data_IF_299771025562
#
_entry.id   IF_299771025562
#
_cell.length_a   1.000
_cell.length_b   1.000
_cell.length_c   1.000
_cell.angle_alpha   90.00
_cell.angle_beta   90.00
_cell.angle_gamma   90.00
#
_symmetry.space_group_name_H-M   'P 1'
#
loop_
_entity.id
_entity.type
_entity.pdbx_description
1 polymer ?
#
# COMPACT_ATOMS: atom_id res chain seq x y z
N UNK A 1 -0.93 -0.62 -25.29
CA UNK A 1 0.25 -2.12 -25.54
C UNK A 1 -0.05 -2.69 -24.05
N UNK A 2 0.87 -4.03 -24.54
CA UNK A 2 0.37 -5.00 -22.56
C UNK A 2 1.76 -5.03 -22.57
N UNK A 3 2.88 -3.90 -21.90
CA UNK A 3 4.38 -4.14 -21.10
C UNK A 3 4.45 -5.09 -20.29
N UNK A 4 3.15 -4.76 -18.94
CA UNK A 4 3.32 -5.71 -17.98
C UNK A 4 3.76 -7.05 -17.91
N UNK A 5 4.78 -7.45 -17.24
CA UNK A 5 5.31 -8.16 -16.78
C UNK A 5 6.30 -8.91 -18.55
N UNK A 6 6.30 -8.03 -19.28
CA UNK A 6 7.34 -8.55 -20.60
C UNK A 6 8.52 -7.64 -20.18
N UNK A 7 9.77 -8.23 -21.32
CA UNK A 7 11.13 -7.45 -21.40
C UNK A 7 10.91 -6.01 -21.57
N UNK A 8 9.58 -5.67 -22.68
CA UNK A 8 9.14 -3.96 -22.93
C UNK A 8 9.07 -3.12 -21.88
N UNK A 9 8.78 -3.79 -20.43
CA UNK A 9 8.52 -3.20 -19.42
C UNK A 9 10.20 -2.70 -19.00
N UNK A 10 10.57 -1.53 -19.69
CA UNK A 10 11.71 -0.71 -19.57
C UNK A 10 11.71 0.76 -19.15
N UNK A 11 12.55 0.97 -18.77
CA UNK A 11 12.41 2.69 -18.81
C UNK A 11 12.45 3.29 -19.99
N UNK A 12 11.68 4.48 -20.12
CA UNK A 12 11.74 5.11 -21.61
C UNK A 12 11.48 6.73 -20.72
N UNK A 13 12.41 7.44 -21.69
CA UNK A 13 12.01 8.94 -21.25
C UNK A 13 11.03 9.32 -21.19
N UNK A 14 9.95 8.85 -21.76
CA UNK A 14 8.52 9.51 -21.78
C UNK A 14 7.54 9.28 -20.58
N UNK A 15 8.33 8.25 -20.04
CA UNK A 15 7.36 8.06 -18.73
C UNK A 15 6.96 8.97 -17.95
N UNK A 16 5.77 8.98 -17.26
CA UNK A 16 5.46 10.13 -16.27
C UNK A 16 5.43 9.46 -15.20
N UNK A 17 6.15 9.99 -14.05
CA UNK A 17 6.63 9.57 -12.57
C UNK A 17 5.61 10.11 -11.91
N UNK A 18 4.71 11.09 -12.43
CA UNK A 18 3.72 12.21 -11.34
C UNK A 18 3.20 10.71 -10.08
N UNK A 19 2.63 10.11 -10.69
CA UNK A 19 2.16 8.69 -9.99
C UNK A 19 3.28 8.55 -8.90
N UNK A 20 4.05 7.88 -9.12
CA UNK A 20 5.24 7.26 -7.94
C UNK A 20 5.78 8.39 -7.21
N UNK A 21 6.14 9.39 -7.46
CA UNK A 21 6.57 10.89 -6.60
C UNK A 21 4.98 11.31 -5.24
N UNK A 22 3.90 10.90 -5.91
CA UNK A 22 3.20 10.98 -4.92
C UNK A 22 3.04 9.95 -4.23
N UNK A 23 2.98 8.73 -4.86
CA UNK A 23 3.00 7.50 -3.80
C UNK A 23 3.77 7.04 -2.93
N UNK A 24 5.26 7.64 -2.84
CA UNK A 24 6.46 7.82 -2.61
C UNK A 24 6.49 8.98 -1.04
N UNK A 25 5.89 10.01 -1.30
CA UNK A 25 5.53 11.08 -0.17
C UNK A 25 4.31 10.47 0.70
N UNK A 26 3.31 9.96 0.02
CA UNK A 26 2.34 9.51 1.18
C UNK A 26 2.68 8.29 1.76
N UNK A 27 3.35 6.97 1.28
CA UNK A 27 4.36 6.14 1.90
C UNK A 27 4.91 6.20 2.74
N UNK A 28 5.83 7.75 2.59
CA UNK A 28 6.88 7.61 3.79
C UNK A 28 6.07 8.78 4.79
N UNK A 29 4.87 9.69 5.00
CA UNK A 29 4.36 10.21 5.56
C UNK A 29 3.11 9.20 6.30
N UNK A 30 2.53 8.07 5.65
CA UNK A 30 2.10 7.28 5.95
C UNK A 30 2.85 6.47 7.30
N UNK A 31 4.19 5.85 6.70
CA UNK A 31 4.76 4.76 8.09
C UNK A 31 5.72 5.98 8.77
N UNK A 32 6.12 7.43 8.39
CA UNK A 32 6.52 8.07 10.02
C UNK A 32 5.40 8.13 10.69
N UNK A 33 3.94 8.56 10.30
CA UNK A 33 3.09 8.90 11.27
C UNK A 33 2.87 7.51 11.85
N UNK A 34 2.80 6.44 11.65
CA UNK A 34 2.47 4.90 12.18
C UNK A 34 3.77 4.56 13.55
N UNK A 35 5.06 5.51 12.78
CA UNK A 35 6.14 4.62 13.38
C UNK A 35 6.23 5.08 14.78
N UNK A 36 5.98 6.63 14.48
CA UNK A 36 5.63 7.69 15.66
C UNK A 36 4.88 7.82 16.92
N UNK A 37 3.38 6.92 16.63
CA UNK A 37 2.54 6.75 17.41
C UNK A 37 3.09 6.52 18.46
N UNK A 38 2.06 6.53 19.72
CA UNK A 38 2.02 6.02 20.92
C UNK A 38 2.14 5.21 21.12
N UNK A 39 0.74 4.39 20.02
CA UNK A 39 -0.05 3.23 20.48
C UNK A 39 0.69 2.20 18.80
N UNK A 40 0.31 1.10 18.71
CA UNK A 40 0.52 0.73 17.86
C UNK A 40 -0.97 0.50 16.78
N UNK A 41 -0.80 0.39 15.64
CA UNK A 41 -2.16 0.86 14.88
C UNK A 41 -2.83 -1.00 14.99
N UNK A 42 -3.87 -0.27 15.04
CA UNK A 42 -4.59 -2.18 15.03
C UNK A 42 -5.79 -1.88 14.54
N UNK A 43 -6.62 -3.16 14.07
CA UNK A 43 -7.88 -3.36 14.16
C UNK A 43 -9.48 -2.09 14.22
N UNK A 44 -9.71 -1.87 13.41
CA UNK A 44 -11.27 -0.84 14.10
C UNK A 44 -11.88 -1.89 14.25
N UNK A 45 -13.02 -1.56 14.87
CA UNK A 45 -14.13 -2.34 15.41
C UNK A 45 -15.22 -2.27 14.24
N UNK A 46 -15.55 -3.22 13.38
CA UNK A 46 -16.79 -3.17 12.24
C UNK A 46 -16.04 -2.66 11.06
N UNK A 47 -14.55 -3.07 10.92
CA UNK A 47 -14.11 -2.93 9.33
C UNK A 47 -14.25 -4.12 8.63
N UNK A 48 -14.21 -3.33 7.55
CA UNK A 48 -14.61 -4.61 6.49
C UNK A 48 -14.03 -5.63 6.68
N UNK A 49 -12.81 -6.26 6.65
CA UNK A 49 -12.06 -7.08 6.81
C UNK A 49 -12.41 -7.97 7.96
N UNK A 50 -13.04 -7.34 8.96
CA UNK A 50 -13.32 -8.11 10.07
C UNK A 50 -13.98 -8.97 10.33
N UNK A 51 -14.71 -9.71 9.31
CA UNK A 51 -16.07 -10.90 9.43
C UNK A 51 -14.96 -11.57 9.06
N UNK A 52 -14.27 -11.39 7.95
CA UNK A 52 -13.47 -12.70 7.06
C UNK A 52 -11.67 -12.85 8.18
N UNK A 53 -11.42 -11.85 8.98
CA UNK A 53 -10.99 -12.00 9.74
C UNK A 53 -10.76 -12.69 10.99
N UNK A 54 -12.26 -12.73 11.64
CA UNK A 54 -12.38 -13.31 12.55
C UNK A 54 -12.83 -15.01 12.03
N UNK A 55 -13.19 -15.25 10.95
CA UNK A 55 -13.43 -16.45 10.58
C UNK A 55 -12.20 -17.10 10.21
N UNK A 56 -11.26 -16.43 9.58
CA UNK A 56 -9.67 -17.24 10.01
C UNK A 56 -9.13 -17.66 11.35
N UNK A 57 -9.77 -17.44 11.70
CA UNK A 57 -9.14 -17.26 13.55
C UNK A 57 -9.69 -18.19 14.45
N UNK A 58 -11.01 -18.90 14.01
CA UNK A 58 -11.24 -20.20 14.15
C UNK A 58 -10.60 -21.05 13.97
N UNK A 59 -10.74 -21.91 14.96
CA UNK A 59 -9.92 -23.54 14.94
C UNK A 59 -10.82 -24.64 14.11
#
# INVERSE_FOLDING_TARGET
EHHYHQPSDEYRPEMDFTGDAKMARFGFALGWKAASAKELQGWHAGDEFEPARKASQQP
#
